data_IF_067341157852
#
_entry.id   IF_067341157852
#
_cell.length_a   1.000
_cell.length_b   1.000
_cell.length_c   1.000
_cell.angle_alpha   90.00
_cell.angle_beta   90.00
_cell.angle_gamma   90.00
#
_symmetry.space_group_name_H-M   'P 1'
#
loop_
_entity.id
_entity.type
_entity.pdbx_description
1 polymer ?
#
# COMPACT_ATOMS: atom_id res chain seq x y z
N UNK A 1 40.95 21.98 65.94
CA UNK A 1 39.45 21.68 65.45
C UNK A 1 38.60 21.77 63.91
N UNK A 2 38.42 20.88 63.47
CA UNK A 2 38.37 21.11 61.40
C UNK A 2 37.10 19.99 61.20
N UNK A 3 35.87 21.10 60.86
CA UNK A 3 34.55 20.90 60.39
C UNK A 3 34.59 20.73 58.81
N UNK A 4 34.40 19.28 58.71
CA UNK A 4 34.29 18.61 57.52
C UNK A 4 32.53 18.53 57.36
N UNK A 5 32.78 19.54 55.66
CA UNK A 5 31.39 20.20 55.08
C UNK A 5 31.34 18.86 54.22
N UNK A 6 30.22 18.00 54.76
CA UNK A 6 29.77 16.88 53.26
C UNK A 6 28.96 17.55 52.37
N UNK A 7 29.37 17.72 51.10
CA UNK A 7 28.69 17.58 49.86
C UNK A 7 28.00 16.16 49.74
N UNK A 8 26.57 16.70 49.82
CA UNK A 8 25.62 16.39 48.88
C UNK A 8 25.55 15.71 47.71
N UNK A 9 25.74 14.93 46.05
CA UNK A 9 25.80 14.85 45.55
C UNK A 9 24.06 13.98 45.27
N UNK A 10 23.39 15.64 44.60
CA UNK A 10 21.93 15.07 44.03
C UNK A 10 22.46 14.47 42.71
N UNK A 11 22.03 13.60 42.42
CA UNK A 11 22.21 12.70 41.02
C UNK A 11 20.57 12.56 40.27
N UNK A 12 20.36 13.98 39.88
CA UNK A 12 18.90 13.58 38.99
C UNK A 12 18.89 13.18 38.42
N UNK A 13 18.41 12.17 38.47
CA UNK A 13 17.81 11.30 37.16
C UNK A 13 16.85 11.74 36.23
N UNK A 14 18.08 12.10 35.24
CA UNK A 14 17.48 12.88 33.40
C UNK A 14 17.63 11.53 32.34
N UNK A 15 17.22 10.88 33.12
CA UNK A 15 17.05 9.55 31.81
C UNK A 15 15.44 9.13 31.61
N UNK A 16 14.73 10.09 30.74
CA UNK A 16 13.45 9.93 30.39
C UNK A 16 13.35 10.78 29.68
N UNK A 17 13.28 10.26 28.33
CA UNK A 17 12.72 11.55 27.03
C UNK A 17 13.77 11.18 25.79
N UNK A 18 14.51 10.32 25.63
CA UNK A 18 14.72 9.64 23.98
C UNK A 18 14.46 8.39 23.62
N UNK A 19 12.96 8.41 23.49
CA UNK A 19 12.17 7.32 22.95
C UNK A 19 11.43 7.23 22.13
N UNK A 20 11.08 8.97 21.91
CA UNK A 20 10.19 9.20 20.81
C UNK A 20 10.73 9.32 19.33
N UNK A 21 11.59 9.46 18.57
CA UNK A 21 12.07 10.16 18.42
C UNK A 21 12.66 9.06 16.61
N UNK A 22 12.79 7.99 16.95
CA UNK A 22 13.56 6.87 15.94
C UNK A 22 12.43 6.28 15.52
N UNK A 23 10.95 6.53 15.67
CA UNK A 23 10.08 5.52 15.16
C UNK A 23 9.11 6.81 13.45
N UNK A 24 9.88 7.24 13.86
CA UNK A 24 9.32 8.63 12.69
C UNK A 24 10.59 8.51 11.41
N UNK A 25 11.51 8.57 11.40
CA UNK A 25 12.67 8.76 10.63
C UNK A 25 13.57 7.88 9.31
N UNK A 26 12.34 6.78 8.60
CA UNK A 26 12.54 5.28 8.04
C UNK A 26 11.57 5.01 7.39
N UNK A 27 10.21 5.66 7.54
CA UNK A 27 9.45 4.96 6.42
C UNK A 27 10.06 5.98 5.05
N UNK A 28 10.26 4.68 3.99
CA UNK A 28 10.74 5.01 2.92
C UNK A 28 9.81 5.98 2.01
N UNK A 29 10.29 7.30 2.06
CA UNK A 29 9.24 8.07 1.50
C UNK A 29 8.87 8.41 0.09
N UNK A 30 7.61 7.91 -0.42
CA UNK A 30 7.06 7.79 -1.71
C UNK A 30 7.43 9.08 -2.75
N UNK A 31 8.35 8.35 -3.73
CA UNK A 31 8.61 9.74 -4.15
C UNK A 31 7.93 9.67 -5.41
N UNK A 32 6.81 10.51 -4.78
CA UNK A 32 5.61 11.44 -5.94
C UNK A 32 6.34 11.83 -6.58
N UNK A 33 6.42 11.55 -7.92
CA UNK A 33 6.92 12.21 -9.49
C UNK A 33 5.92 13.49 -9.14
N UNK A 34 5.09 13.62 -8.51
CA UNK A 34 4.18 15.01 -8.58
C UNK A 34 3.61 15.45 -7.45
N UNK A 35 4.74 14.97 -6.24
CA UNK A 35 3.84 15.75 -4.88
C UNK A 35 3.66 17.33 -4.86
N UNK A 36 2.42 17.52 -4.63
CA UNK A 36 1.83 18.68 -4.45
C UNK A 36 1.23 19.57 -5.55
N UNK A 37 1.34 18.62 -6.51
CA UNK A 37 1.01 19.14 -7.62
C UNK A 37 -0.81 19.11 -7.68
N UNK A 38 -1.18 17.82 -7.61
CA UNK A 38 -2.50 17.44 -7.35
C UNK A 38 -2.64 17.25 -6.62
N UNK A 39 -3.97 17.56 -5.72
CA UNK A 39 -4.68 16.83 -4.49
C UNK A 39 -4.37 15.01 -4.70
N UNK A 40 -3.64 14.69 -3.23
CA UNK A 40 -3.49 13.33 -3.50
C UNK A 40 -3.70 12.54 -2.32
N UNK A 41 -4.35 11.27 -2.55
CA UNK A 41 -4.74 10.06 -1.12
C UNK A 41 -4.07 9.28 -0.83
N UNK A 42 -3.51 9.18 -0.08
CA UNK A 42 -2.46 7.90 -0.02
C UNK A 42 -2.84 7.26 1.35
N UNK A 43 -2.74 5.75 1.21
CA UNK A 43 -2.51 4.72 2.04
C UNK A 43 -1.15 3.97 2.46
N UNK A 44 -0.96 3.25 3.40
CA UNK A 44 0.37 2.71 3.63
C UNK A 44 -0.43 1.73 4.40
N UNK A 45 0.52 0.99 4.47
CA UNK A 45 0.08 -0.91 5.51
C UNK A 45 1.63 -1.39 6.00
N UNK A 46 1.85 -1.50 7.32
CA UNK A 46 2.60 -2.44 7.55
C UNK A 46 2.01 -3.34 8.46
N UNK A 47 2.95 -4.69 7.90
CA UNK A 47 2.38 -6.09 8.17
C UNK A 47 3.68 -6.53 8.67
N UNK A 48 3.70 -6.96 9.74
CA UNK A 48 4.62 -7.57 10.41
C UNK A 48 4.63 -9.41 10.10
N UNK A 49 5.40 -9.90 9.74
CA UNK A 49 5.45 -11.15 9.11
C UNK A 49 4.51 -11.93 7.99
N UNK A 50 4.13 -10.62 7.17
CA UNK A 50 3.52 -10.95 5.97
C UNK A 50 4.91 -10.61 4.41
N UNK A 51 4.20 -10.75 3.82
CA UNK A 51 4.85 -10.63 2.18
C UNK A 51 4.17 -9.98 1.19
N UNK A 52 3.44 -8.27 0.98
CA UNK A 52 4.93 -7.68 1.41
C UNK A 52 4.82 -7.44 2.89
N UNK A 53 5.86 -6.56 3.74
CA UNK A 53 5.84 -6.53 4.92
C UNK A 53 5.67 -5.00 4.69
N UNK A 54 5.22 -4.08 3.88
CA UNK A 54 4.96 -2.83 3.85
C UNK A 54 4.96 -2.97 2.31
N UNK A 55 3.48 -2.02 1.69
CA UNK A 55 2.88 -1.37 0.74
C UNK A 55 2.71 -0.23 0.96
N UNK A 56 2.46 0.84 0.22
CA UNK A 56 2.09 1.57 -0.25
C UNK A 56 1.43 2.68 -1.33
N UNK A 57 0.37 2.75 -1.60
CA UNK A 57 -0.68 3.52 -2.76
C UNK A 57 -0.76 5.32 -2.55
N UNK A 58 -0.77 5.61 -3.65
CA UNK A 58 -0.71 6.87 -3.71
C UNK A 58 -1.46 7.16 -4.99
N UNK A 59 -2.75 7.74 -4.97
CA UNK A 59 -3.87 7.92 -5.95
C UNK A 59 -4.07 9.50 -6.03
N UNK A 60 -3.75 10.39 -7.37
CA UNK A 60 -3.82 12.25 -7.52
C UNK A 60 -5.15 11.83 -7.54
N UNK A 61 -5.49 13.18 -8.23
CA UNK A 61 -6.88 13.56 -8.65
C UNK A 61 -6.94 13.42 -10.18
N UNK A 62 -5.86 13.08 -10.61
CA UNK A 62 -6.00 13.14 -12.55
C UNK A 62 -6.10 11.61 -12.55
N UNK A 63 -6.50 10.78 -11.27
CA UNK A 63 -6.36 9.33 -11.21
C UNK A 63 -4.96 8.60 -11.65
N UNK A 64 -3.64 9.15 -11.81
CA UNK A 64 -2.46 8.88 -11.49
C UNK A 64 -2.02 8.22 -10.19
N UNK A 65 -1.64 6.94 -10.53
CA UNK A 65 -1.63 6.32 -8.91
C UNK A 65 0.36 5.58 -8.87
N UNK A 66 0.65 5.53 -7.49
CA UNK A 66 1.96 5.22 -7.38
C UNK A 66 1.80 3.70 -6.84
N UNK A 67 1.83 2.74 -6.97
CA UNK A 67 2.01 1.16 -6.05
C UNK A 67 4.09 0.91 -5.64
N UNK A 68 3.84 0.88 -4.35
CA UNK A 68 5.48 0.36 -3.96
C UNK A 68 5.09 -0.18 -2.66
N UNK A 69 5.71 -1.60 -2.68
CA UNK A 69 5.81 -2.47 -2.00
C UNK A 69 7.58 -2.82 -1.20
N UNK A 70 7.49 -3.16 -0.11
CA UNK A 70 8.58 -3.81 -0.13
C UNK A 70 8.66 -5.66 0.85
N UNK A 71 9.17 -6.14 0.02
CA UNK A 71 8.82 -7.84 -0.01
C UNK A 71 9.86 -8.02 1.70
N UNK A 72 8.99 -9.12 2.45
CA UNK A 72 10.09 -9.13 3.91
C UNK A 72 10.97 -9.75 3.81
N UNK A 73 11.36 -9.09 4.64
CA UNK A 73 13.09 -9.19 4.84
C UNK A 73 14.04 -8.15 3.80
N UNK A 74 13.26 -7.75 2.92
CA UNK A 74 14.19 -6.36 2.44
C UNK A 74 14.21 -4.70 2.52
N UNK A 75 12.90 -4.63 3.95
CA UNK A 75 12.69 -3.49 4.16
C UNK A 75 14.18 -2.67 4.36
N UNK A 76 15.56 -3.27 4.53
CA UNK A 76 16.20 -1.95 5.21
C UNK A 76 17.34 -2.45 3.73
N UNK A 77 16.96 -3.43 2.79
CA UNK A 77 17.77 -3.43 1.38
C UNK A 77 17.73 -1.97 0.59
N UNK A 78 16.86 -1.03 0.48
CA UNK A 78 16.22 -0.05 0.16
C UNK A 78 15.83 -0.42 -1.49
N UNK A 79 15.13 -1.36 -1.69
CA UNK A 79 14.95 -2.13 -3.19
C UNK A 79 13.61 -2.29 -3.22
N UNK A 80 12.59 -1.04 -3.09
CA UNK A 80 11.59 -1.22 -3.07
C UNK A 80 10.50 -1.69 -4.52
N UNK A 81 9.71 -2.71 -4.77
CA UNK A 81 8.86 -2.48 -6.19
C UNK A 81 8.11 -1.27 -6.24
N UNK A 82 8.10 -0.80 -7.24
CA UNK A 82 7.45 0.46 -7.66
C UNK A 82 6.87 0.21 -9.13
N UNK A 83 5.21 0.83 -9.24
CA UNK A 83 4.80 0.57 -10.55
C UNK A 83 3.73 1.94 -10.34
N UNK A 84 3.81 2.81 -11.29
CA UNK A 84 2.82 3.49 -12.01
C UNK A 84 2.02 3.43 -12.82
N UNK A 85 0.57 3.65 -12.49
CA UNK A 85 -0.52 3.01 -13.17
C UNK A 85 -1.57 4.31 -13.11
N UNK A 86 -2.80 3.96 -13.77
CA UNK A 86 -3.70 5.10 -14.02
C UNK A 86 -5.05 4.09 -13.69
N UNK A 87 -5.75 4.15 -12.27
CA UNK A 87 -6.97 3.74 -11.80
C UNK A 87 -7.91 4.29 -12.55
N UNK A 88 -8.90 3.08 -12.34
CA UNK A 88 -10.34 3.50 -13.05
C UNK A 88 -11.26 4.74 -12.47
N UNK A 89 -11.73 5.66 -12.75
CA UNK A 89 -12.70 6.34 -12.67
C UNK A 89 -13.47 6.39 -11.32
N UNK A 90 -13.95 5.21 -11.53
CA UNK A 90 -14.71 4.57 -10.32
C UNK A 90 -13.95 4.58 -8.89
N UNK A 91 -12.49 4.03 -9.35
CA UNK A 91 -11.84 3.93 -8.09
C UNK A 91 -11.31 5.12 -7.34
N UNK A 92 -10.76 6.00 -8.62
CA UNK A 92 -10.38 7.34 -7.58
C UNK A 92 -12.01 8.67 -7.44
N UNK A 93 -12.82 8.24 -7.59
CA UNK A 93 -13.93 9.01 -6.83
C UNK A 93 -14.43 8.23 -6.17
N UNK A 94 -14.49 6.92 -5.53
CA UNK A 94 -14.30 6.57 -4.39
C UNK A 94 -13.52 7.07 -3.46
N UNK A 95 -11.94 7.14 -4.12
CA UNK A 95 -11.06 7.55 -2.88
C UNK A 95 -11.40 8.46 -2.26
N UNK A 96 -11.18 9.59 -3.64
CA UNK A 96 -11.87 11.03 -2.83
C UNK A 96 -13.09 11.18 -2.17
N UNK A 97 -14.19 10.42 -2.43
CA UNK A 97 -15.54 10.77 -1.94
C UNK A 97 -15.08 10.64 -0.29
N UNK A 98 -14.47 9.53 -0.07
CA UNK A 98 -14.47 8.69 0.84
C UNK A 98 -13.41 9.79 1.88
N UNK A 99 -12.12 9.96 1.28
CA UNK A 99 -11.11 11.05 1.57
C UNK A 99 -12.06 12.32 2.33
N UNK A 100 -13.20 13.14 1.75
CA UNK A 100 -13.41 14.31 1.57
C UNK A 100 -15.00 13.75 2.80
N UNK A 101 -15.66 12.86 2.86
CA UNK A 101 -16.53 12.37 3.94
C UNK A 101 -15.37 12.33 5.55
N UNK A 102 -14.39 12.35 5.26
CA UNK A 102 -13.62 11.53 6.09
C UNK A 102 -12.60 12.94 6.35
N UNK A 103 -13.00 14.15 6.00
CA UNK A 103 -12.84 15.78 6.39
C UNK A 103 -10.91 15.72 6.39
N UNK A 104 -11.00 14.97 4.92
CA UNK A 104 -9.39 14.76 4.26
C UNK A 104 -8.48 14.17 5.67
N UNK A 105 -8.94 13.67 6.32
CA UNK A 105 -7.87 13.23 7.31
C UNK A 105 -7.84 14.01 8.38
N UNK A 106 -8.47 15.04 8.79
CA UNK A 106 -8.06 16.13 9.30
C UNK A 106 -8.21 16.15 10.62
N UNK A 107 -9.54 15.23 11.27
CA UNK A 107 -10.26 14.98 12.46
C UNK A 107 -9.22 13.71 13.24
N UNK A 108 -8.75 13.70 14.78
CA UNK A 108 -8.75 12.93 15.44
C UNK A 108 -10.21 11.88 15.18
N UNK A 109 -10.02 10.82 14.15
CA UNK A 109 -10.90 9.66 14.28
C UNK A 109 -10.90 9.34 15.75
N UNK A 110 -11.64 8.80 16.65
CA UNK A 110 -11.94 8.42 18.07
C UNK A 110 -10.93 7.17 18.03
N UNK A 111 -9.81 7.47 18.78
CA UNK A 111 -9.11 6.46 19.68
C UNK A 111 -10.08 5.11 19.57
N UNK A 112 -9.37 4.09 18.18
CA UNK A 112 -9.86 2.56 18.18
C UNK A 112 -9.32 2.45 19.50
N UNK A 113 -10.33 1.64 20.16
CA UNK A 113 -10.32 0.95 21.67
C UNK A 113 -10.08 -0.47 21.30
N UNK A 114 -10.10 -0.96 20.28
CA UNK A 114 -9.54 -2.28 19.81
C UNK A 114 -8.32 -2.21 20.57
N UNK A 115 -7.50 -2.98 20.90
CA UNK A 115 -6.17 -3.93 21.42
C UNK A 115 -5.90 -3.86 20.06
N UNK A 116 -5.03 -2.75 19.84
CA UNK A 116 -4.08 -2.84 18.58
C UNK A 116 -3.45 -4.58 18.33
N UNK A 117 -4.32 -4.59 16.90
CA UNK A 117 -3.77 -5.94 16.36
C UNK A 117 -2.04 -5.46 15.67
N UNK A 118 -1.43 -6.31 17.15
CA UNK A 118 0.24 -5.83 16.52
C UNK A 118 0.81 -6.37 15.57
N UNK A 119 -0.16 -6.83 14.63
CA UNK A 119 0.58 -7.24 13.21
C UNK A 119 0.47 -6.44 12.32
N UNK A 120 -0.29 -5.85 12.53
CA UNK A 120 -1.13 -4.69 11.20
C UNK A 120 -1.07 -2.86 11.51
N UNK A 121 -0.76 -2.06 11.07
CA UNK A 121 -0.60 -0.43 11.53
C UNK A 121 -1.15 -0.41 9.64
N UNK A 122 -1.87 0.74 9.72
CA UNK A 122 -2.39 1.27 8.52
C UNK A 122 -2.55 2.87 8.73
N UNK A 123 -1.86 3.70 7.78
CA UNK A 123 -1.66 5.29 7.53
C UNK A 123 -2.76 5.64 6.48
N UNK A 124 -3.33 6.19 6.53
CA UNK A 124 -4.55 7.02 5.55
C UNK A 124 -3.89 8.79 5.69
N UNK A 125 -3.34 9.15 4.59
CA UNK A 125 -2.79 10.44 4.16
C UNK A 125 -3.62 11.58 3.39
N UNK A 126 -3.81 12.35 3.05
CA UNK A 126 -3.77 13.68 2.26
C UNK A 126 -2.91 14.78 1.92
N UNK A 127 -2.72 14.99 0.81
CA UNK A 127 -1.85 15.96 0.34
C UNK A 127 -2.28 16.92 -0.29
N UNK A 128 -2.15 17.89 -0.95
CA UNK A 128 -2.32 19.31 -1.70
C UNK A 128 -1.82 20.71 -1.15
N UNK A 129 -0.96 21.29 -1.77
CA UNK A 129 -0.22 22.27 -1.00
C UNK A 129 0.28 22.53 -0.03
N UNK A 130 0.20 23.18 0.98
CA UNK A 130 0.27 23.24 2.59
C UNK A 130 -0.53 22.36 3.45
N UNK A 131 -1.68 21.56 2.69
CA UNK A 131 -2.56 20.33 3.51
C UNK A 131 -1.45 18.91 3.43
N UNK A 132 -1.60 18.95 4.53
CA UNK A 132 -0.50 17.72 4.74
C UNK A 132 -1.27 16.48 6.37
N UNK A 133 -2.52 16.15 6.15
CA UNK A 133 -3.18 15.50 6.89
C UNK A 133 -2.74 13.99 7.30
N UNK A 134 -2.73 13.23 8.28
CA UNK A 134 -2.68 11.93 8.02
C UNK A 134 -3.43 11.05 9.45
N UNK A 135 -3.69 10.33 9.05
CA UNK A 135 -4.37 9.09 10.46
C UNK A 135 -3.78 8.08 10.78
N UNK A 136 -3.61 7.19 11.76
CA UNK A 136 -2.81 5.95 11.66
C UNK A 136 -3.75 5.26 12.92
N UNK A 137 -3.87 3.83 12.52
CA UNK A 137 -4.72 3.13 13.11
C UNK A 137 -4.59 1.43 12.62
N UNK A 138 -4.78 0.85 13.60
CA UNK A 138 -4.86 -0.75 13.11
C UNK A 138 -6.23 -1.78 12.59
N UNK A 139 -6.93 -1.05 13.31
CA UNK A 139 -8.55 -1.01 13.15
C UNK A 139 -9.29 -0.46 13.24
N UNK A 140 -10.68 -0.05 12.38
CA UNK A 140 -11.66 1.34 12.67
C UNK A 140 -13.03 0.69 12.78
N UNK A 141 -13.79 1.21 13.49
CA UNK A 141 -15.19 1.08 13.23
C UNK A 141 -16.24 1.84 12.65
N UNK A 142 -15.42 2.90 12.31
CA UNK A 142 -15.84 3.90 10.87
C UNK A 142 -16.28 3.21 9.84
N UNK A 143 -17.18 2.86 9.11
CA UNK A 143 -17.61 2.32 7.93
C UNK A 143 -17.06 3.00 6.61
N UNK A 144 -16.34 4.16 6.79
CA UNK A 144 -15.72 5.18 5.74
C UNK A 144 -14.72 4.80 5.60
N UNK A 145 -14.30 4.63 7.09
CA UNK A 145 -12.83 4.61 6.75
C UNK A 145 -12.35 3.09 6.68
N UNK A 146 -12.87 1.54 6.86
CA UNK A 146 -13.36 0.83 6.58
C UNK A 146 -13.63 0.27 4.56
N UNK A 147 -14.07 1.39 4.49
CA UNK A 147 -14.60 0.99 2.86
C UNK A 147 -13.22 1.61 1.80
N UNK A 148 -12.84 2.43 2.83
CA UNK A 148 -11.46 2.94 2.08
C UNK A 148 -10.18 2.00 2.49
N UNK A 149 -9.72 1.08 3.31
CA UNK A 149 -9.05 0.23 3.50
C UNK A 149 -8.90 -0.61 2.61
N UNK A 150 -10.60 -1.25 2.17
CA UNK A 150 -10.78 -2.49 1.70
C UNK A 150 -10.60 -2.30 -0.08
N UNK A 151 -10.71 -0.85 -0.50
CA UNK A 151 -10.49 -0.22 -1.84
C UNK A 151 -8.90 -0.39 -2.10
N UNK A 152 -7.86 -0.04 -0.88
CA UNK A 152 -6.42 -0.09 -0.91
C UNK A 152 -6.22 -1.31 -0.92
N UNK A 153 -7.06 -2.73 -0.15
CA UNK A 153 -6.36 -3.43 -0.19
C UNK A 153 -6.68 -4.52 -1.04
N UNK A 154 -7.47 -4.44 -2.16
CA UNK A 154 -7.68 -5.19 -2.84
C UNK A 154 -6.81 -4.57 -4.31
N UNK A 155 -6.77 -2.92 -4.26
CA UNK A 155 -5.49 -2.46 -5.32
C UNK A 155 -4.18 -3.19 -4.76
N UNK A 156 -3.82 -3.42 -3.70
CA UNK A 156 -2.38 -4.15 -3.28
C UNK A 156 -2.45 -5.71 -3.34
N UNK A 157 -3.40 -6.19 -3.71
CA UNK A 157 -3.50 -7.42 -3.64
C UNK A 157 -3.33 -7.81 -5.52
N UNK A 158 -4.08 -6.62 -6.39
CA UNK A 158 -3.73 -6.68 -7.79
C UNK A 158 -1.97 -6.71 -8.08
N UNK A 159 -1.45 -5.28 -7.68
CA UNK A 159 -0.17 -4.99 -7.77
C UNK A 159 0.87 -6.05 -7.16
N UNK A 160 0.37 -6.89 -6.37
CA UNK A 160 0.99 -8.34 -5.75
C UNK A 160 1.36 -9.27 -6.71
N UNK A 161 0.35 -9.24 -7.34
CA UNK A 161 0.43 -10.07 -8.51
C UNK A 161 1.07 -9.90 -9.71
N UNK A 162 1.06 -8.57 -10.41
CA UNK A 162 2.35 -7.88 -11.00
C UNK A 162 3.54 -8.50 -10.45
N UNK A 163 3.71 -7.90 -9.48
CA UNK A 163 5.00 -8.04 -8.87
C UNK A 163 5.48 -9.77 -8.84
N UNK A 164 5.00 -10.38 -8.54
CA UNK A 164 4.91 -11.82 -8.17
C UNK A 164 5.59 -12.34 -9.78
N UNK A 165 4.66 -11.92 -10.96
CA UNK A 165 4.87 -12.94 -12.23
C UNK A 165 5.94 -11.98 -12.80
N UNK A 166 6.19 -10.79 -12.47
CA UNK A 166 7.24 -10.32 -13.14
C UNK A 166 8.45 -10.59 -12.87
N UNK A 167 8.60 -10.32 -10.92
CA UNK A 167 9.37 -12.30 -9.75
C UNK A 167 9.95 -13.57 -10.99
N UNK A 168 8.58 -14.26 -11.34
CA UNK A 168 8.85 -15.52 -11.78
C UNK A 168 9.12 -15.97 -13.08
N UNK A 169 8.81 -14.30 -13.56
CA UNK A 169 9.29 -14.22 -15.88
C UNK A 169 10.63 -14.47 -15.17
N UNK A 170 11.47 -13.74 -14.59
CA UNK A 170 13.00 -13.40 -14.17
C UNK A 170 13.54 -14.53 -14.06
N UNK A 171 13.14 -15.35 -12.61
CA UNK A 171 13.85 -16.12 -11.60
C UNK A 171 13.42 -17.45 -11.68
N UNK A 172 12.05 -17.61 -12.02
CA UNK A 172 11.73 -18.86 -11.69
C UNK A 172 9.91 -19.11 -12.39
N UNK A 173 10.26 -19.66 -14.35
CA UNK A 173 9.21 -19.59 -15.17
C UNK A 173 8.33 -20.64 -14.67
N UNK A 174 8.75 -22.32 -13.83
CA UNK A 174 7.53 -22.60 -13.63
C UNK A 174 6.55 -22.10 -12.41
N UNK A 175 7.30 -21.46 -11.48
CA UNK A 175 5.98 -20.38 -10.45
C UNK A 175 4.65 -19.76 -11.49
N UNK A 176 4.71 -19.15 -12.94
CA UNK A 176 3.96 -18.30 -13.45
C UNK A 176 2.51 -19.39 -13.26
N UNK A 177 2.42 -20.43 -13.72
CA UNK A 177 1.09 -21.46 -14.21
C UNK A 177 0.27 -20.91 -12.63
N UNK A 178 0.91 -21.86 -11.97
CA UNK A 178 -0.30 -21.36 -10.93
C UNK A 178 -0.44 -19.82 -9.85
N UNK A 179 0.53 -19.15 -10.10
CA UNK A 179 0.25 -17.28 -9.61
C UNK A 179 -0.81 -17.32 -11.03
N UNK A 180 -0.97 -17.04 -12.10
CA UNK A 180 -2.23 -16.72 -12.80
C UNK A 180 -3.52 -17.66 -12.74
N UNK A 181 -3.52 -19.13 -12.40
CA UNK A 181 -4.48 -19.43 -11.73
C UNK A 181 -4.82 -18.79 -10.50
N UNK A 182 -4.02 -18.81 -9.56
CA UNK A 182 -4.86 -17.80 -8.20
C UNK A 182 -5.36 -16.58 -8.69
N UNK A 183 -4.55 -15.78 -9.59
CA UNK A 183 -5.17 -14.52 -10.16
C UNK A 183 -6.73 -15.00 -10.42
N UNK A 184 -6.73 -15.46 -11.58
CA UNK A 184 -7.94 -15.79 -12.30
C UNK A 184 -8.98 -16.18 -11.12
N UNK A 185 -8.96 -17.00 -10.42
CA UNK A 185 -10.07 -17.16 -8.68
C UNK A 185 -10.10 -16.10 -8.39
N UNK A 186 -9.43 -14.99 -8.18
CA UNK A 186 -9.66 -13.62 -7.73
C UNK A 186 -10.30 -13.02 -8.40
N UNK A 187 -10.25 -13.01 -9.75
CA UNK A 187 -10.74 -11.85 -10.53
C UNK A 187 -12.11 -12.53 -10.95
N UNK A 188 -12.44 -13.87 -11.13
CA UNK A 188 -13.82 -14.62 -10.91
C UNK A 188 -14.66 -13.99 -9.83
N UNK A 189 -14.16 -14.11 -8.94
CA UNK A 189 -15.17 -13.00 -7.58
C UNK A 189 -14.62 -11.91 -7.26
N UNK A 190 -14.27 -11.21 -8.71
CA UNK A 190 -14.13 -9.40 -7.88
C UNK A 190 -13.89 -9.40 -7.09
N UNK A 191 -12.59 -9.59 -6.81
CA UNK A 191 -11.64 -9.20 -5.52
C UNK A 191 -10.13 -8.93 -5.98
N UNK A 192 -9.93 -8.54 -7.08
CA UNK A 192 -8.83 -7.82 -7.80
C UNK A 192 -9.36 -6.23 -8.16
N UNK A 193 -9.32 -5.14 -8.19
CA UNK A 193 -9.44 -4.01 -8.46
C UNK A 193 -8.55 -3.09 -9.31
N UNK A 194 -9.13 -2.44 -10.18
CA UNK A 194 -8.26 -1.63 -11.59
C UNK A 194 -7.47 -3.17 -12.25
N UNK A 195 -7.71 -4.54 -12.42
CA UNK A 195 -7.03 -5.19 -13.02
C UNK A 195 -6.37 -5.12 -14.22
N UNK A 196 -7.24 -4.25 -14.73
CA UNK A 196 -7.01 -3.15 -16.62
C UNK A 196 -5.30 -2.86 -16.28
N UNK A 197 -4.82 -2.26 -15.34
CA UNK A 197 -3.99 -2.07 -15.26
C UNK A 197 -2.10 -3.22 -15.24
N UNK A 198 -2.58 -4.49 -15.31
CA UNK A 198 -1.81 -5.43 -15.18
C UNK A 198 -1.53 -5.95 -16.69
N UNK A 199 -2.87 -5.86 -17.52
CA UNK A 199 -3.20 -5.97 -18.85
C UNK A 199 -1.26 -5.95 -19.22
N UNK A 200 -0.55 -4.84 -19.56
CA UNK A 200 0.85 -5.03 -19.85
C UNK A 200 1.94 -6.19 -19.95
N UNK A 201 1.81 -6.32 -18.24
CA UNK A 201 2.58 -7.81 -18.07
C UNK A 201 1.55 -9.36 -18.63
N UNK A 202 0.04 -8.99 -18.59
CA UNK A 202 0.14 -9.83 -19.16
C UNK A 202 0.00 -10.47 -20.83
N UNK A 203 0.01 -9.66 -21.33
CA UNK A 203 0.30 -9.65 -22.82
C UNK A 203 1.61 -9.76 -22.94
N UNK A 204 2.54 -9.52 -22.20
CA UNK A 204 3.80 -9.99 -22.61
C UNK A 204 4.11 -11.36 -22.41
N UNK A 205 3.64 -12.45 -20.83
CA UNK A 205 3.02 -13.47 -20.54
C UNK A 205 2.42 -14.34 -21.66
N UNK A 206 1.72 -13.40 -22.11
CA UNK A 206 0.80 -14.31 -23.82
C UNK A 206 1.36 -14.31 -24.76
N UNK A 207 2.67 -13.59 -24.97
CA UNK A 207 3.48 -13.59 -26.19
C UNK A 207 4.41 -14.19 -26.25
N UNK A 208 5.17 -14.78 -25.01
CA UNK A 208 6.43 -15.57 -24.67
C UNK A 208 5.93 -16.22 -25.38
N UNK A 209 6.83 -16.83 -26.56
CA UNK A 209 6.99 -18.31 -26.74
C UNK A 209 7.82 -19.28 -25.89
N UNK A 210 8.43 -19.16 -25.16
CA UNK A 210 9.17 -19.56 -23.94
C UNK A 210 8.74 -20.43 -23.43
N UNK A 211 7.52 -19.84 -23.07
CA UNK A 211 6.10 -20.39 -22.06
C UNK A 211 5.14 -21.46 -22.55
N UNK A 212 4.65 -22.54 -21.56
CA UNK A 212 4.04 -23.85 -22.39
C UNK A 212 2.54 -22.95 -22.84
N UNK A 213 1.93 -23.60 -23.85
CA UNK A 213 0.88 -22.73 -24.24
C UNK A 213 -0.46 -22.62 -23.62
N UNK A 214 -0.59 -23.43 -22.62
CA UNK A 214 -1.24 -23.33 -21.41
C UNK A 214 -1.18 -22.22 -20.31
N UNK A 215 -0.38 -21.62 -20.02
CA UNK A 215 0.27 -20.76 -19.52
C UNK A 215 -0.11 -19.44 -20.27
N UNK A 216 0.16 -19.31 -21.58
CA UNK A 216 0.13 -18.20 -22.42
C UNK A 216 -1.48 -17.87 -22.63
N UNK A 217 -2.54 -19.02 -22.66
CA UNK A 217 -3.90 -19.17 -22.69
C UNK A 217 -4.37 -18.42 -21.73
N UNK A 218 -4.13 -18.35 -20.60
CA UNK A 218 -4.44 -18.15 -19.35
C UNK A 218 -4.11 -16.84 -19.03
N UNK A 219 -2.64 -15.96 -19.36
CA UNK A 219 -2.89 -15.01 -19.60
C UNK A 219 -3.55 -14.31 -20.20
N UNK A 220 -4.00 -14.59 -21.63
CA UNK A 220 -5.10 -14.50 -22.32
C UNK A 220 -6.63 -14.33 -21.87
N UNK A 221 -6.75 -15.35 -21.17
CA UNK A 221 -8.36 -15.32 -20.81
C UNK A 221 -8.31 -14.18 -19.39
N UNK A 222 -7.27 -13.76 -18.64
CA UNK A 222 -6.94 -12.96 -17.70
C UNK A 222 -7.01 -11.09 -18.25
N UNK A 223 -6.58 -11.36 -19.70
CA UNK A 223 -7.03 -10.07 -20.32
C UNK A 223 -8.04 -9.83 -20.94
N UNK A 224 -8.95 -10.98 -21.31
CA UNK A 224 -10.13 -10.82 -21.45
C UNK A 224 -11.11 -10.49 -20.53
N UNK A 225 -10.69 -10.93 -19.32
CA UNK A 225 -11.83 -10.53 -17.95
C UNK A 225 -11.49 -8.81 -17.27
N UNK A 226 -9.93 -8.94 -17.80
CA UNK A 226 -9.72 -7.08 -17.64
C UNK A 226 -10.39 -6.65 -18.19
N UNK A 227 -10.62 -6.70 -19.51
CA UNK A 227 -11.28 -5.91 -20.54
C UNK A 227 -12.54 -5.85 -20.82
N UNK A 228 -13.51 -6.86 -19.77
CA UNK A 228 -15.08 -6.76 -19.49
C UNK A 228 -15.58 -6.08 -18.25
N UNK A 229 -14.21 -5.71 -17.27
CA UNK A 229 -14.05 -5.10 -16.03
C UNK A 229 -14.92 -4.01 -16.48
N UNK A 230 -16.25 -3.36 -16.05
CA UNK A 230 -16.56 -2.14 -16.65
C UNK A 230 -15.71 -0.89 -15.99
N UNK A 231 -14.56 -0.39 -16.64
CA UNK A 231 -14.66 1.23 -16.61
C UNK A 231 -15.91 1.74 -16.65
N UNK A 232 -16.41 2.16 -15.89
CA UNK A 232 -17.01 3.15 -16.11
C UNK A 232 -18.44 2.91 -16.32
N UNK A 233 -19.08 2.59 -15.58
CA UNK A 233 -20.58 2.74 -15.51
C UNK A 233 -20.94 3.73 -14.63
N UNK A 234 -21.99 4.91 -15.58
CA UNK A 234 -21.90 6.55 -15.19
C UNK A 234 -23.06 6.77 -13.95
#
# INVERSE_FOLDING_TARGET
MTKVFKRGLLLTNAATLIFSAFLFGQNPQLRLKNAGRFPTVIFSSVRWNADPSYYSIAIDSSGTATYQSAPKGIADSGVAYTIEFQVSDRTRRIAFNLAQRLDYFAGGFGESRSTPNQNKVHTLAYRYESVNNQFTYSSSSDPDIEELTSVFEELSQTFEFGRKLNDLALHNRRGIQPQLQSMQEKADRHALRDLPALVPILRELASDAGLDAAVRKQAATLIAIASRSPQGFQ
#
